data_IF_201490362104
#
_entry.id   IF_201490362104
#
_cell.length_a   1.000
_cell.length_b   1.000
_cell.length_c   1.000
_cell.angle_alpha   90.00
_cell.angle_beta   90.00
_cell.angle_gamma   90.00
#
_symmetry.space_group_name_H-M   'P 1'
#
loop_
_entity.id
_entity.type
_entity.pdbx_description
1 polymer ?
#
# COMPACT_ATOMS: atom_id res chain seq x y z
N UNK A 1 24.15 -4.94 3.81
CA UNK A 1 23.34 -5.28 2.74
C UNK A 1 24.53 -5.63 1.93
N UNK A 2 25.52 -6.74 1.51
CA UNK A 2 26.08 -6.07 0.44
C UNK A 2 24.77 -6.99 -1.24
N UNK A 3 25.40 -5.87 -1.69
CA UNK A 3 24.37 -5.43 -3.21
C UNK A 3 25.36 -6.01 -4.17
N UNK A 4 26.15 -6.75 -4.25
CA UNK A 4 27.33 -7.17 -5.19
C UNK A 4 27.24 -9.06 -5.49
N UNK A 5 26.10 -9.57 -5.11
CA UNK A 5 25.54 -10.71 -5.57
C UNK A 5 25.23 -11.17 -7.54
N UNK A 6 25.82 -11.85 -7.77
CA UNK A 6 26.01 -12.23 -9.15
C UNK A 6 24.24 -11.96 -9.75
N UNK A 7 24.47 -11.40 -11.12
CA UNK A 7 22.68 -11.34 -12.09
C UNK A 7 21.99 -12.15 -11.54
N UNK A 8 21.37 -12.92 -10.58
CA UNK A 8 20.34 -13.54 -9.80
C UNK A 8 20.28 -15.31 -11.03
N UNK A 9 20.80 -16.31 -10.25
CA UNK A 9 20.30 -17.21 -11.13
C UNK A 9 19.18 -17.69 -10.52
N UNK A 10 17.80 -17.29 -10.60
CA UNK A 10 16.59 -17.55 -10.28
C UNK A 10 15.78 -18.04 -11.01
N UNK A 11 16.49 -19.41 -11.77
CA UNK A 11 15.80 -20.34 -12.62
C UNK A 11 16.00 -21.59 -11.28
N UNK A 12 14.72 -21.89 -10.84
CA UNK A 12 14.29 -22.91 -9.85
C UNK A 12 14.24 -22.55 -8.40
N UNK A 13 13.99 -20.88 -8.20
CA UNK A 13 13.49 -20.63 -6.88
C UNK A 13 11.86 -21.11 -6.70
N UNK A 14 11.30 -22.36 -6.34
CA UNK A 14 10.07 -21.85 -6.13
C UNK A 14 9.24 -20.97 -5.60
N UNK A 15 8.74 -19.78 -5.97
CA UNK A 15 8.11 -19.39 -5.57
C UNK A 15 6.99 -19.54 -4.50
N UNK A 16 7.27 -19.11 -3.50
CA UNK A 16 6.09 -19.96 -2.14
C UNK A 16 4.83 -19.18 -2.11
N UNK A 17 4.80 -19.02 -0.85
CA UNK A 17 3.20 -18.03 -1.24
C UNK A 17 2.91 -16.28 -1.52
N UNK A 18 2.45 -16.38 -2.30
CA UNK A 18 2.60 -14.94 -2.77
C UNK A 18 1.22 -14.36 -2.24
N UNK A 19 1.12 -12.60 -2.32
CA UNK A 19 -0.01 -11.89 -1.84
C UNK A 19 0.37 -10.85 -2.50
N UNK A 20 -1.09 -9.97 -2.36
CA UNK A 20 -0.89 -8.48 -2.81
C UNK A 20 -1.21 -7.81 -1.75
N UNK A 21 -0.76 -6.47 -1.61
CA UNK A 21 -1.48 -5.01 -0.76
C UNK A 21 -2.32 -4.82 -1.56
N UNK A 22 -3.80 -4.79 -1.82
CA UNK A 22 -4.06 -3.69 -2.63
C UNK A 22 -4.19 -2.13 -1.83
N UNK A 23 -4.05 -1.03 -2.58
CA UNK A 23 -4.17 -0.06 -2.06
C UNK A 23 -5.00 1.20 -3.14
N UNK A 24 -5.56 2.15 -2.25
CA UNK A 24 -5.56 3.74 -2.29
C UNK A 24 -4.35 4.45 -1.58
N UNK A 25 -4.10 5.41 -2.72
CA UNK A 25 -2.99 6.10 -2.31
C UNK A 25 -2.99 7.07 -0.81
N UNK A 26 -1.47 6.86 0.35
CA UNK A 26 -1.98 8.14 1.34
C UNK A 26 -2.95 6.59 2.33
N UNK A 27 -3.25 5.57 2.39
CA UNK A 27 -4.11 4.26 2.86
C UNK A 27 -3.07 3.97 4.28
N UNK A 28 -1.65 4.25 4.02
CA UNK A 28 -0.55 3.55 5.40
C UNK A 28 0.27 2.64 4.55
N UNK A 29 0.33 2.57 3.31
CA UNK A 29 1.07 1.31 2.52
C UNK A 29 2.40 1.30 3.11
N UNK A 30 3.23 2.04 2.94
CA UNK A 30 4.59 2.24 3.26
C UNK A 30 4.63 1.79 4.43
N UNK A 31 3.60 2.43 5.37
CA UNK A 31 4.23 2.21 7.52
C UNK A 31 3.91 0.04 7.51
N UNK A 32 2.73 -0.46 6.65
CA UNK A 32 2.13 -1.73 6.77
C UNK A 32 3.53 -2.39 5.48
N UNK A 33 3.91 -2.03 4.48
CA UNK A 33 5.56 -2.67 4.06
C UNK A 33 6.53 -3.09 4.73
N UNK A 34 6.75 -2.01 5.35
CA UNK A 34 8.27 -1.55 6.35
C UNK A 34 7.94 -2.69 7.54
N UNK A 35 6.73 -2.62 7.93
CA UNK A 35 6.07 -3.45 9.51
C UNK A 35 6.34 -4.95 9.30
N UNK A 36 6.00 -5.41 7.79
CA UNK A 36 6.25 -7.00 7.18
C UNK A 36 7.59 -7.15 7.04
N UNK A 37 7.97 -6.19 6.24
CA UNK A 37 9.69 -6.19 5.89
C UNK A 37 10.49 -6.31 7.38
N UNK A 38 10.02 -5.65 8.58
CA UNK A 38 10.85 -5.73 9.50
C UNK A 38 10.92 -7.05 10.42
N UNK A 39 9.82 -8.02 10.26
CA UNK A 39 9.91 -9.34 10.40
C UNK A 39 10.85 -9.80 9.69
N UNK A 40 11.03 -9.96 9.06
CA UNK A 40 11.43 -10.99 7.77
C UNK A 40 11.25 -12.06 7.34
N UNK A 41 9.84 -11.82 7.55
CA UNK A 41 9.74 -13.67 7.27
C UNK A 41 8.26 -13.61 5.72
N UNK A 42 7.80 -12.02 5.56
CA UNK A 42 6.91 -11.77 4.75
C UNK A 42 7.43 -10.80 3.07
N UNK A 43 9.19 -11.47 3.03
CA UNK A 43 9.18 -10.62 2.15
C UNK A 43 9.29 -8.76 2.26
N UNK A 44 9.48 -8.26 0.93
CA UNK A 44 9.25 -6.87 1.24
C UNK A 44 8.45 -6.62 0.25
N UNK A 45 7.35 -6.27 0.64
CA UNK A 45 5.68 -5.52 -0.56
C UNK A 45 6.59 -3.79 -0.56
N UNK A 46 6.52 -3.77 -2.09
CA UNK A 46 6.84 -2.44 -2.35
C UNK A 46 6.11 -1.87 -3.51
N UNK A 47 5.72 -0.86 -3.72
CA UNK A 47 5.16 -0.81 -5.33
C UNK A 47 5.78 -0.99 -6.64
N UNK A 48 6.61 -2.45 -6.66
CA UNK A 48 7.52 -3.14 -7.19
C UNK A 48 7.22 -2.99 -8.89
N UNK A 49 5.46 -2.52 -9.25
CA UNK A 49 4.95 -2.69 -10.43
C UNK A 49 4.33 -1.16 -10.60
N UNK A 50 5.09 0.06 -10.06
CA UNK A 50 5.06 1.41 -10.27
C UNK A 50 6.47 1.55 -11.47
N UNK A 51 5.78 2.51 -12.56
CA UNK A 51 6.42 2.33 -13.68
C UNK A 51 7.83 2.76 -13.20
N UNK A 52 8.63 3.11 -13.05
CA UNK A 52 9.55 3.85 -12.41
C UNK A 52 10.61 2.60 -12.01
N UNK A 53 9.74 2.10 -11.29
CA UNK A 53 10.61 0.81 -10.04
C UNK A 53 10.40 -0.21 -11.09
N UNK A 54 9.42 -0.69 -12.22
CA UNK A 54 9.49 -1.57 -12.95
C UNK A 54 10.51 -1.56 -13.74
N UNK A 55 11.02 -0.25 -14.58
CA UNK A 55 12.12 0.26 -15.32
C UNK A 55 13.14 0.06 -15.03
N UNK A 56 13.45 0.36 -13.49
CA UNK A 56 14.71 0.20 -12.84
C UNK A 56 14.69 -1.70 -12.19
N UNK A 57 13.91 -2.34 -11.41
CA UNK A 57 14.17 -3.74 -11.78
C UNK A 57 14.60 -4.39 -13.67
N UNK A 58 13.88 -3.81 -14.39
CA UNK A 58 14.17 -4.35 -15.61
C UNK A 58 15.37 -4.39 -16.27
N UNK A 59 15.78 -3.03 -16.33
CA UNK A 59 17.14 -2.61 -16.34
C UNK A 59 18.61 -3.57 -15.48
N UNK A 60 18.12 -3.64 -14.57
CA UNK A 60 19.18 -4.40 -13.52
C UNK A 60 19.19 -5.62 -13.52
N UNK A 61 17.90 -6.33 -13.92
CA UNK A 61 17.72 -8.52 -14.24
C UNK A 61 18.14 -8.17 -15.24
N UNK A 62 17.76 -7.32 -16.42
CA UNK A 62 18.22 -7.61 -17.91
C UNK A 62 16.63 -8.39 -18.55
N UNK A 63 15.95 -8.63 -17.66
CA UNK A 63 14.20 -8.94 -18.05
C UNK A 63 13.87 -8.56 -19.41
N UNK A 64 13.54 -9.87 -20.40
CA UNK A 64 13.35 -9.15 -21.44
C UNK A 64 11.60 -8.59 -21.77
N UNK A 65 10.87 -9.62 -20.29
CA UNK A 65 9.29 -8.67 -20.72
C UNK A 65 8.79 -8.93 -19.50
N UNK A 66 7.76 -8.91 -19.46
CA UNK A 66 6.56 -8.82 -17.96
C UNK A 66 6.65 -9.58 -17.31
N UNK A 67 6.46 -11.14 -17.57
CA UNK A 67 6.53 -12.02 -16.89
C UNK A 67 7.50 -12.63 -16.09
N UNK A 68 8.51 -12.71 -16.94
CA UNK A 68 10.07 -12.54 -16.33
C UNK A 68 10.56 -11.32 -15.30
N UNK A 69 10.06 -10.11 -15.60
CA UNK A 69 10.13 -8.99 -14.77
C UNK A 69 9.35 -9.49 -13.47
N UNK A 70 8.01 -9.78 -13.28
CA UNK A 70 7.35 -9.82 -12.15
C UNK A 70 8.21 -10.85 -11.26
N UNK A 71 8.66 -12.67 -12.03
CA UNK A 71 8.66 -13.44 -11.23
C UNK A 71 10.17 -13.06 -10.51
N UNK A 72 11.20 -12.49 -11.35
CA UNK A 72 12.36 -11.77 -10.93
C UNK A 72 12.64 -11.13 -9.74
N UNK A 73 10.88 -10.48 -9.56
CA UNK A 73 11.10 -9.29 -8.67
C UNK A 73 9.92 -9.63 -7.65
N UNK A 74 10.00 -11.06 -7.76
CA UNK A 74 8.76 -11.10 -6.68
C UNK A 74 9.78 -12.08 -5.95
N UNK A 75 10.48 -13.00 -6.62
CA UNK A 75 12.15 -14.22 -6.03
C UNK A 75 13.08 -13.05 -5.23
N UNK A 76 13.06 -12.08 -5.78
CA UNK A 76 14.41 -10.95 -5.06
C UNK A 76 14.26 -10.52 -3.92
N UNK A 77 12.62 -9.81 -3.93
CA UNK A 77 12.62 -9.65 -2.57
C UNK A 77 11.54 -10.35 -1.24
N UNK A 78 11.92 -12.17 -2.07
CA UNK A 78 10.64 -12.77 -1.14
C UNK A 78 11.95 -13.07 0.52
N UNK A 79 11.32 -13.53 1.52
CA UNK A 79 11.87 -13.79 2.66
C UNK A 79 12.12 -15.25 2.40
N UNK A 80 13.49 -16.12 2.89
CA UNK A 80 13.79 -17.18 3.50
C UNK A 80 12.81 -18.33 3.33
N UNK A 81 11.56 -17.88 3.74
CA UNK A 81 10.53 -18.93 3.82
C UNK A 81 9.64 -19.02 2.17
N UNK A 82 10.28 -18.33 1.00
CA UNK A 82 10.07 -18.29 0.12
C UNK A 82 8.30 -17.14 0.11
N UNK A 83 8.05 -16.51 0.94
CA UNK A 83 6.57 -15.66 1.14
C UNK A 83 7.41 -14.61 0.36
N UNK A 84 6.28 -14.02 -0.75
CA UNK A 84 6.52 -12.76 -1.25
C UNK A 84 5.65 -11.83 -1.37
N UNK A 85 5.93 -10.26 -1.28
CA UNK A 85 4.23 -9.61 -1.54
C UNK A 85 4.71 -8.33 -2.19
N UNK A 86 3.38 -7.92 -3.19
CA UNK A 86 3.92 -6.50 -3.52
C UNK A 86 2.26 -5.57 -3.11
N UNK A 87 3.36 -4.57 -2.89
CA UNK A 87 1.94 -3.16 -3.06
C UNK A 87 1.42 -2.83 -4.67
N UNK A 88 0.13 -2.86 -4.61
CA UNK A 88 -0.92 -2.87 -5.96
C UNK A 88 -1.73 -1.48 -5.84
N UNK A 89 -1.22 -0.30 -6.27
CA UNK A 89 -2.54 0.31 -6.52
C UNK A 89 -2.76 0.43 -7.88
N UNK A 90 -4.54 0.96 -8.50
CA UNK A 90 -5.05 0.59 -9.58
C UNK A 90 -4.29 1.48 -11.11
N UNK A 91 -3.58 2.46 -10.92
CA UNK A 91 -2.45 2.74 -11.70
C UNK A 91 -1.59 1.63 -12.46
N UNK A 92 -0.96 0.87 -11.16
CA UNK A 92 0.08 -0.36 -11.86
C UNK A 92 -0.61 -1.57 -12.56
N UNK A 93 -2.55 -1.55 -12.35
CA UNK A 93 -3.01 -2.78 -13.35
C UNK A 93 -3.07 -2.51 -14.33
N UNK A 94 -3.36 -0.82 -14.48
CA UNK A 94 -3.62 0.08 -15.88
C UNK A 94 -2.47 -0.07 -16.54
N UNK A 95 -1.37 0.15 -15.55
CA UNK A 95 -0.01 0.54 -16.65
C UNK A 95 0.12 -1.41 -17.21
N UNK A 96 0.20 -2.13 -16.37
CA UNK A 96 0.72 -3.64 -16.08
C UNK A 96 -0.73 -4.60 -17.27
N UNK A 97 -1.28 -4.01 -17.67
CA UNK A 97 -2.42 -4.38 -18.71
C UNK A 97 -1.93 -4.00 -20.44
N UNK A 98 -1.83 -2.69 -20.20
CA UNK A 98 -1.22 -1.82 -21.01
C UNK A 98 0.31 -2.77 -21.87
N UNK A 99 1.27 -2.64 -21.04
CA UNK A 99 2.23 -3.39 -20.72
C UNK A 99 2.42 -4.88 -21.98
N UNK A 100 1.38 -5.48 -21.08
CA UNK A 100 1.51 -7.50 -21.60
C UNK A 100 -0.15 -7.40 -22.69
N UNK A 101 -1.07 -6.19 -22.88
CA UNK A 101 -2.02 -6.73 -23.61
C UNK A 101 -2.79 -7.84 -22.51
N UNK A 102 -2.86 -8.27 -22.11
CA UNK A 102 -3.46 -8.56 -21.13
C UNK A 102 -4.56 -8.19 -20.17
N UNK A 103 -5.64 -8.60 -20.23
CA UNK A 103 -6.75 -8.12 -19.09
C UNK A 103 -6.52 -8.37 -17.87
N UNK A 104 -6.15 -9.63 -17.52
CA UNK A 104 -6.06 -10.45 -16.03
C UNK A 104 -4.39 -10.81 -15.67
N UNK A 105 -4.02 -9.62 -15.10
CA UNK A 105 -2.23 -9.70 -14.62
C UNK A 105 -2.06 -9.93 -12.96
N UNK A 106 -3.45 -9.95 -12.23
CA UNK A 106 -3.32 -10.87 -11.24
C UNK A 106 -3.39 -12.42 -11.03
N UNK A 107 -2.78 -13.04 -10.54
CA UNK A 107 -2.95 -14.56 -10.10
C UNK A 107 -4.44 -14.71 -9.48
N UNK A 108 -5.25 -15.17 -9.69
CA UNK A 108 -6.20 -16.23 -8.41
C UNK A 108 -5.95 -17.15 -7.38
N UNK A 109 -4.81 -17.40 -7.67
CA UNK A 109 -4.39 -18.08 -6.72
C UNK A 109 -3.35 -17.46 -5.32
N UNK A 110 -3.13 -15.74 -5.35
CA UNK A 110 -2.69 -15.43 -4.64
C UNK A 110 -3.10 -14.69 -3.01
N UNK A 111 -2.85 -14.16 -2.28
CA UNK A 111 -4.11 -13.72 -1.45
C UNK A 111 -3.77 -12.22 -1.18
N UNK A 112 -4.95 -11.37 -1.64
CA UNK A 112 -5.12 -10.30 -1.16
C UNK A 112 -5.86 -9.87 -0.26
N UNK A 113 -4.86 -8.64 -0.23
CA UNK A 113 -4.99 -7.72 1.47
C UNK A 113 -5.86 -6.12 0.65
N UNK A 114 -6.38 -5.61 1.20
CA UNK A 114 -7.10 -4.66 0.75
C UNK A 114 -6.91 -3.57 1.90
N UNK A 115 -6.05 -2.84 1.99
CA UNK A 115 -5.57 -1.19 2.68
C UNK A 115 -6.33 -0.26 2.49
N UNK A 116 -7.29 -0.19 3.90
CA UNK A 116 -8.25 1.23 3.09
C UNK A 116 -7.73 2.08 4.43
N UNK A 117 -8.12 3.91 4.78
CA UNK A 117 -8.08 4.58 6.03
C UNK A 117 -9.64 4.53 6.56
N UNK A 118 -10.03 4.78 7.40
CA UNK A 118 -11.00 4.88 7.48
C UNK A 118 -11.60 6.90 7.86
N UNK A 119 -10.53 7.41 7.82
CA UNK A 119 -10.64 8.45 8.19
C UNK A 119 -10.03 9.57 6.78
N UNK A 120 -10.67 9.37 5.83
CA UNK A 120 -10.99 9.74 4.47
C UNK A 120 -10.29 11.53 4.13
N UNK A 121 -10.89 12.37 5.35
CA UNK A 121 -10.30 13.57 5.49
C UNK A 121 -9.09 13.82 5.56
N UNK A 122 -8.54 12.98 6.56
CA UNK A 122 -7.02 13.14 7.07
C UNK A 122 -6.12 12.02 5.95
N UNK A 123 -6.89 11.51 5.21
CA UNK A 123 -6.49 10.55 3.96
C UNK A 123 -5.69 11.73 2.55
N UNK A 124 -7.02 12.57 2.47
CA UNK A 124 -7.47 13.78 1.33
C UNK A 124 -6.28 15.13 1.83
N UNK A 125 -6.51 15.22 3.52
CA UNK A 125 -5.29 16.16 3.47
C UNK A 125 -3.83 15.71 3.42
N UNK A 126 -3.65 14.41 3.84
CA UNK A 126 -2.17 13.97 3.01
C UNK A 126 -1.55 13.90 1.77
N UNK A 127 -2.94 13.68 0.80
CA UNK A 127 -2.77 13.61 -0.38
C UNK A 127 -2.36 15.04 -0.82
N UNK A 128 -3.32 16.07 -0.82
CA UNK A 128 -2.95 17.36 -0.65
C UNK A 128 -1.23 17.69 -0.32
N UNK A 129 -1.26 17.37 0.79
CA UNK A 129 0.34 17.72 0.87
C UNK A 129 1.34 17.11 -0.15
N UNK A 130 1.01 15.81 -0.09
CA UNK A 130 1.85 15.81 -1.12
C UNK A 130 2.19 15.57 -2.29
N UNK A 131 1.23 16.15 -3.15
CA UNK A 131 0.73 16.45 -4.20
C UNK A 131 1.32 17.97 -4.31
N UNK A 132 1.07 18.67 -3.47
CA UNK A 132 1.72 20.57 -4.26
C UNK A 132 3.16 20.11 -3.20
N UNK A 133 3.59 19.54 -2.58
CA UNK A 133 5.17 19.23 -2.35
C UNK A 133 5.64 18.76 -2.74
N UNK A 134 5.71 17.29 -3.64
CA UNK A 134 6.03 16.23 -4.34
C UNK A 134 6.88 15.74 -3.10
N UNK A 135 6.87 15.52 -2.45
CA UNK A 135 6.89 14.63 -1.01
C UNK A 135 5.66 13.92 -0.71
N UNK A 136 6.29 12.49 -1.44
CA UNK A 136 5.76 11.19 -1.23
C UNK A 136 5.37 10.13 0.00
N UNK A 137 7.00 10.11 -0.13
CA UNK A 137 7.30 9.32 1.24
C UNK A 137 8.14 9.50 2.58
N UNK A 138 8.13 9.15 4.07
CA UNK A 138 9.00 9.62 5.19
C UNK A 138 10.24 9.41 4.62
N UNK A 139 10.37 8.57 3.67
CA UNK A 139 12.06 8.30 3.62
C UNK A 139 12.91 9.66 2.95
N UNK A 140 11.96 10.36 2.10
CA UNK A 140 12.35 11.56 1.09
C UNK A 140 12.71 12.80 2.15
N UNK A 141 12.22 12.56 3.50
CA UNK A 141 11.98 13.79 4.27
C UNK A 141 13.53 14.27 4.64
N UNK A 142 14.18 15.24 3.61
CA UNK A 142 15.09 16.25 4.04
C UNK A 142 14.89 16.92 5.26
N UNK A 143 15.45 18.70 5.70
CA UNK A 143 15.28 19.68 5.89
C UNK A 143 14.60 20.25 5.03
N UNK A 144 14.93 20.60 3.41
CA UNK A 144 14.40 21.24 2.51
C UNK A 144 13.20 20.72 1.89
N UNK A 145 13.01 19.55 1.98
CA UNK A 145 11.60 18.66 1.66
C UNK A 145 10.48 19.00 3.27
N UNK A 146 11.18 18.90 4.27
CA UNK A 146 10.28 19.61 4.84
C UNK A 146 9.95 21.12 5.16
N UNK A 147 10.55 22.20 4.93
CA UNK A 147 9.98 23.89 4.66
C UNK A 147 9.33 23.43 3.09
N UNK A 148 9.64 22.89 2.21
CA UNK A 148 8.62 22.77 1.04
C UNK A 148 7.49 22.00 1.37
N UNK A 149 7.12 21.07 2.18
CA UNK A 149 5.99 20.42 2.36
C UNK A 149 4.99 21.17 3.65
N UNK A 150 5.71 22.16 4.44
CA UNK A 150 5.45 23.41 5.95
C UNK A 150 4.75 24.54 5.18
N UNK A 151 5.17 24.88 3.74
CA UNK A 151 4.91 26.33 3.28
C UNK A 151 3.58 25.53 2.12
N UNK A 152 2.99 24.37 2.07
CA UNK A 152 1.89 24.12 1.52
C UNK A 152 0.43 24.83 2.28
N UNK A 153 -0.26 25.36 1.38
CA UNK A 153 -1.55 25.86 1.83
C UNK A 153 -2.79 25.05 2.39
N UNK A 154 -3.36 25.23 3.01
CA UNK A 154 -5.16 25.10 3.17
C UNK A 154 -5.86 25.33 2.12
N UNK A 155 -6.20 24.61 1.78
CA UNK A 155 -7.61 24.58 0.61
C UNK A 155 -8.71 23.64 0.54
N UNK A 156 -10.08 24.31 1.01
CA UNK A 156 -10.74 23.14 1.02
C UNK A 156 -11.48 22.48 -0.63
N UNK A 157 -11.80 23.48 -1.29
CA UNK A 157 -12.01 22.87 -2.71
C UNK A 157 -10.74 21.99 -3.00
N UNK A 158 -9.67 21.74 -2.71
CA UNK A 158 -8.53 20.94 -3.39
C UNK A 158 -8.91 19.65 -2.56
N UNK A 159 -8.92 19.91 -0.69
CA UNK A 159 -9.39 18.70 0.05
C UNK A 159 -10.32 17.83 -0.50
N UNK A 160 -11.43 18.56 -0.78
CA UNK A 160 -13.12 18.23 -1.38
C UNK A 160 -12.50 17.34 -2.51
N UNK A 161 -11.89 17.70 -3.40
CA UNK A 161 -11.36 16.98 -4.49
C UNK A 161 -10.96 15.39 -4.07
N UNK A 162 -9.45 16.18 -3.21
CA UNK A 162 -9.38 14.53 -2.96
C UNK A 162 -10.16 13.71 -2.36
N UNK A 163 -10.70 14.00 -1.62
CA UNK A 163 -11.71 12.96 -1.11
C UNK A 163 -12.80 12.46 -2.16
N UNK A 164 -13.27 13.03 -3.22
CA UNK A 164 -13.99 12.24 -4.56
C UNK A 164 -13.13 11.83 -5.04
N UNK A 165 -11.83 12.02 -5.32
CA UNK A 165 -10.56 11.09 -5.74
C UNK A 165 -10.49 9.81 -5.41
N UNK A 166 -10.16 10.13 -4.10
CA UNK A 166 -9.84 8.78 -3.04
C UNK A 166 -11.26 7.91 -3.00
N UNK A 167 -12.78 8.18 -2.90
CA UNK A 167 -13.74 7.94 -3.13
C UNK A 167 -14.23 7.07 -4.47
N UNK A 168 -13.73 7.24 -5.64
CA UNK A 168 -13.77 6.83 -6.67
C UNK A 168 -12.73 5.92 -7.01
N UNK A 169 -11.57 5.95 -6.46
CA UNK A 169 -10.26 4.83 -6.55
C UNK A 169 -10.62 3.62 -5.83
N UNK A 170 -11.24 4.05 -4.36
CA UNK A 170 -12.03 2.75 -3.15
C UNK A 170 -13.44 2.10 -4.74
N UNK A 171 -13.92 3.06 -5.02
CA UNK A 171 -14.85 2.20 -5.92
C UNK A 171 -14.46 1.44 -6.90
N UNK A 172 -13.26 1.70 -7.93
CA UNK A 172 -12.69 1.08 -9.18
C UNK A 172 -12.18 -0.35 -8.28
N UNK A 173 -11.39 -0.20 -7.14
CA UNK A 173 -10.89 -1.76 -6.58
C UNK A 173 -12.21 -2.08 -6.24
N UNK A 174 -12.91 -2.18 -5.74
CA UNK A 174 -14.53 -2.84 -5.36
C UNK A 174 -15.22 -3.69 -6.87
N UNK A 175 -15.03 -2.82 -7.87
CA UNK A 175 -15.47 -3.16 -9.06
C UNK A 175 -14.18 -4.32 -9.45
N UNK A 176 -12.71 -4.00 -9.34
CA UNK A 176 -12.21 -4.75 -10.20
C UNK A 176 -12.11 -6.20 -9.04
N UNK A 177 -12.50 -6.13 -7.76
CA UNK A 177 -12.46 -7.50 -6.87
C UNK A 177 -13.46 -8.30 -7.67
N UNK A 178 -14.79 -7.56 -7.78
CA UNK A 178 -15.98 -8.26 -8.17
C UNK A 178 -15.54 -8.87 -9.58
N UNK A 179 -14.82 -7.90 -10.57
CA UNK A 179 -14.77 -8.73 -11.56
C UNK A 179 -14.02 -9.69 -12.04
N UNK A 180 -13.06 -10.03 -10.97
CA UNK A 180 -12.03 -11.25 -11.12
C UNK A 180 -12.54 -12.43 -10.19
N UNK A 181 -13.68 -11.88 -9.34
CA UNK A 181 -14.12 -12.97 -7.74
C UNK A 181 -13.66 -13.11 -7.07
N UNK A 182 -12.67 -11.93 -6.32
CA UNK A 182 -11.41 -11.77 -5.61
C UNK A 182 -12.28 -11.56 -4.06
N UNK A 183 -12.42 -11.79 -3.28
CA UNK A 183 -12.97 -11.56 -1.98
C UNK A 183 -11.74 -10.96 -0.96
N UNK A 184 -11.01 -9.77 -1.24
CA UNK A 184 -9.98 -9.30 0.01
C UNK A 184 -10.40 -9.40 1.40
N UNK A 185 -8.80 -9.30 1.83
CA UNK A 185 -9.00 -9.49 3.42
C UNK A 185 -8.80 -7.82 3.76
N UNK A 186 -9.91 -7.03 4.05
CA UNK A 186 -10.09 -5.51 4.24
C UNK A 186 -9.59 -5.61 5.61
N UNK A 187 -8.17 -4.53 5.81
CA UNK A 187 -7.26 -3.77 6.62
C UNK A 187 -7.93 -1.86 7.02
N UNK A 188 -7.79 -1.57 7.87
CA UNK A 188 -7.59 -0.62 8.20
C UNK A 188 -6.23 0.17 8.52
N UNK A 189 -5.95 1.14 7.97
CA UNK A 189 -4.22 1.88 8.56
C UNK A 189 -4.36 2.34 9.75
N UNK A 190 -5.44 2.74 10.85
CA UNK A 190 -5.81 2.74 12.43
C UNK A 190 -5.97 1.45 13.31
N UNK A 191 -6.16 0.45 12.27
CA UNK A 191 -6.03 -0.64 13.47
C UNK A 191 -4.67 -1.13 13.32
N UNK A 192 -3.54 -1.23 12.36
CA UNK A 192 -3.02 -1.87 11.91
C UNK A 192 -1.98 -0.95 12.50
N UNK A 193 -1.93 0.50 13.09
CA UNK A 193 -1.21 1.34 13.77
C UNK A 193 -1.28 1.18 15.23
N UNK A 194 -2.66 1.23 15.35
CA UNK A 194 -3.22 0.87 17.24
C UNK A 194 -2.40 -0.91 17.36
N UNK A 195 -2.43 -1.75 16.58
CA UNK A 195 -2.08 -3.17 17.33
C UNK A 195 -1.26 -3.46 16.08
N UNK A 196 -0.06 -2.82 16.01
CA UNK A 196 0.70 -4.18 14.58
C UNK A 196 1.20 -5.29 14.88
N UNK A 197 0.94 -5.84 16.37
CA UNK A 197 1.01 -7.30 16.34
C UNK A 197 0.41 -7.91 15.98
N UNK A 198 -1.25 -7.48 16.09
CA UNK A 198 -2.17 -8.24 15.49
C UNK A 198 -2.20 -8.28 13.80
N UNK A 199 -2.01 -7.19 13.20
CA UNK A 199 -1.82 -6.98 11.83
C UNK A 199 -0.63 -8.11 10.74
N UNK A 200 0.36 -7.94 11.99
CA UNK A 200 1.59 -9.38 11.61
C UNK A 200 0.59 -10.76 12.03
N UNK A 201 -0.11 -11.17 13.06
CA UNK A 201 -0.67 -12.46 13.27
C UNK A 201 -1.39 -12.65 12.20
N UNK A 202 -2.53 -11.58 11.81
CA UNK A 202 -3.17 -11.82 10.64
C UNK A 202 -2.34 -12.47 9.63
N UNK A 203 -1.45 -11.72 8.67
CA UNK A 203 -0.49 -11.83 7.85
C UNK A 203 -0.24 -13.66 8.31
N UNK A 204 0.52 -14.14 9.06
CA UNK A 204 0.55 -15.20 9.52
C UNK A 204 -0.40 -16.42 9.52
N UNK A 205 -1.55 -15.96 10.16
CA UNK A 205 -2.73 -16.55 9.93
C UNK A 205 -2.39 -16.96 8.48
N UNK A 206 -2.99 -16.23 7.93
CA UNK A 206 -3.69 -15.99 6.29
C UNK A 206 -2.56 -16.53 5.38
N UNK A 207 -1.83 -16.39 5.52
CA UNK A 207 -0.31 -17.21 4.72
C UNK A 207 0.36 -18.06 5.25
N UNK A 208 -0.67 -18.91 6.51
CA UNK A 208 -0.22 -20.02 6.82
C UNK A 208 0.93 -20.61 7.27
N UNK A 209 1.63 -19.45 7.90
CA UNK A 209 3.17 -19.12 8.90
C UNK A 209 2.58 -20.20 10.01
N UNK A 210 4.22 -20.89 10.55
CA UNK A 210 3.65 -21.82 11.70
C UNK A 210 3.72 -20.96 12.87
N UNK A 211 4.55 -19.98 12.78
CA UNK A 211 4.51 -19.42 13.98
C UNK A 211 4.52 -17.80 13.69
N UNK A 212 3.90 -16.73 14.72
CA UNK A 212 3.82 -14.83 14.54
C UNK A 212 5.09 -14.75 14.47
N UNK A 213 5.47 -14.37 13.63
CA UNK A 213 7.20 -13.19 13.99
C UNK A 213 6.90 -12.22 14.37
N UNK A 214 8.06 -12.20 15.44
CA UNK A 214 8.49 -10.65 16.56
C UNK A 214 9.27 -9.95 15.43
N UNK A 215 8.23 -8.16 15.34
CA UNK A 215 8.64 -7.41 14.61
C UNK A 215 10.24 -6.82 15.43
N UNK A 216 10.79 -6.72 14.34
CA UNK A 216 11.81 -5.96 14.77
C UNK A 216 12.21 -4.36 14.77
N UNK A 217 12.21 -3.69 15.59
CA UNK A 217 11.85 -2.25 15.62
C UNK A 217 11.95 -1.28 14.69
N UNK A 218 10.61 -0.90 14.30
CA UNK A 218 10.35 -0.28 13.03
C UNK A 218 10.85 1.37 13.10
N UNK A 219 11.41 1.65 12.60
CA UNK A 219 12.11 3.42 12.55
C UNK A 219 11.03 4.14 11.79
N UNK A 220 9.57 4.10 11.72
CA UNK A 220 8.58 4.48 10.74
C UNK A 220 7.98 5.59 11.42
N UNK A 221 8.25 6.71 11.47
CA UNK A 221 7.80 7.68 12.34
C UNK A 221 6.32 8.26 11.38
N UNK A 222 5.41 8.79 12.04
CA UNK A 222 3.86 9.13 11.76
C UNK A 222 4.29 10.34 11.27
N UNK A 223 4.24 10.68 9.48
CA UNK A 223 4.07 12.00 8.91
C UNK A 223 3.10 12.86 9.79
N UNK A 224 2.40 12.59 10.49
CA UNK A 224 1.23 13.50 11.04
C UNK A 224 1.51 14.36 12.10
N UNK A 225 1.46 15.68 11.97
CA UNK A 225 1.98 17.06 12.48
C UNK A 225 0.24 17.78 13.41
N UNK A 226 0.52 18.54 14.36
CA UNK A 226 -0.24 19.27 15.13
C UNK A 226 -1.49 19.97 13.80
N UNK A 227 -0.26 20.41 13.05
CA UNK A 227 -1.23 20.98 11.25
C UNK A 227 -2.04 19.76 11.08
N UNK A 228 -1.88 18.92 10.95
CA UNK A 228 -2.86 17.73 10.26
C UNK A 228 -3.93 18.21 10.78
N UNK A 229 -4.25 17.92 12.49
CA UNK A 229 -5.45 17.48 13.18
C UNK A 229 -5.98 19.20 12.93
N UNK A 230 -5.47 20.19 13.23
CA UNK A 230 -5.49 21.41 12.94
C UNK A 230 -6.99 22.04 11.46
N UNK A 231 -6.07 21.34 10.31
CA UNK A 231 -6.84 21.18 9.13
C UNK A 231 -7.77 20.50 8.67
N UNK A 232 -7.40 19.11 9.59
CA UNK A 232 -9.06 17.79 9.62
C UNK A 232 -10.36 18.71 10.47
N UNK A 233 -9.82 19.52 11.65
CA UNK A 233 -10.55 20.61 12.47
C UNK A 233 -11.55 21.31 11.46
N UNK A 234 -10.48 22.37 11.12
CA UNK A 234 -11.32 23.39 9.70
C UNK A 234 -12.52 22.67 9.01
N UNK A 235 -11.58 21.45 8.23
CA UNK A 235 -11.95 21.21 7.03
C UNK A 235 -13.79 20.34 7.61
N UNK A 236 -13.28 19.81 8.59
CA UNK A 236 -14.83 18.91 8.91
C UNK A 236 -15.93 20.24 9.78
N UNK A 237 -15.63 21.40 10.11
CA UNK A 237 -16.64 22.68 9.93
C UNK A 237 -17.26 23.54 8.70
N UNK A 238 -16.12 23.48 8.02
CA UNK A 238 -16.35 24.58 6.59
C UNK A 238 -16.64 23.39 5.73
N UNK A 239 -17.04 22.21 5.69
CA UNK A 239 -17.03 21.27 4.83
C UNK A 239 -18.39 20.02 4.75
N UNK A 240 -18.94 20.34 6.59
CA UNK A 240 -20.18 19.44 7.44
C UNK A 240 -21.00 19.28 6.37
N UNK A 241 -21.70 19.97 5.40
CA UNK A 241 -22.92 19.68 5.02
C UNK A 241 -22.42 18.75 3.65
N UNK A 242 -21.29 19.05 3.14
CA UNK A 242 -20.95 17.61 2.08
C UNK A 242 -20.50 16.11 3.33
N UNK A 243 -19.72 16.46 3.65
CA UNK A 243 -19.54 15.41 4.33
C UNK A 243 -20.95 14.30 5.09
N UNK A 244 -22.09 15.27 5.67
CA UNK A 244 -23.27 14.52 6.17
C UNK A 244 -23.86 14.00 4.58
N UNK A 245 -23.62 14.53 3.24
CA UNK A 245 -23.99 14.08 2.11
C UNK A 245 -23.44 12.45 1.95
N UNK A 246 -21.95 12.71 1.87
CA UNK A 246 -20.85 11.95 1.63
C UNK A 246 -21.87 10.13 2.12
N UNK A 247 -21.95 9.13 0.89
CA UNK A 247 -22.18 7.79 1.11
C UNK A 247 -21.51 7.10 2.10
N UNK A 248 -21.57 6.89 3.35
CA UNK A 248 -20.44 6.22 4.40
C UNK A 248 -20.51 5.17 4.08
N UNK A 249 -20.28 4.41 2.54
CA UNK A 249 -19.38 3.42 2.76
C UNK A 249 -17.98 3.19 3.07
N UNK A 250 -17.93 3.39 4.25
CA UNK A 250 -16.96 3.35 4.95
C UNK A 250 -17.39 2.23 6.17
N UNK A 251 -18.40 1.09 6.14
CA UNK A 251 -19.34 0.52 7.02
C UNK A 251 -18.04 -0.09 7.89
N UNK A 252 -18.17 0.63 9.60
CA UNK A 252 -18.49 0.17 10.45
C UNK A 252 -18.48 -1.66 10.60
N UNK A 253 -18.06 -2.60 9.71
CA UNK A 253 -18.36 -4.22 9.88
C UNK A 253 -17.02 -4.14 11.07
N UNK A 254 -17.42 -4.02 12.00
CA UNK A 254 -16.82 -4.76 13.28
C UNK A 254 -17.57 -6.68 12.36
N UNK A 255 -16.53 -7.11 11.47
CA UNK A 255 -16.57 -8.13 11.33
C UNK A 255 -15.83 -8.95 12.31
N UNK A 256 -16.35 -8.83 13.66
CA UNK A 256 -14.72 -9.75 14.44
C UNK A 256 -14.95 -11.05 13.82
N UNK A 257 -13.47 -10.65 13.17
CA UNK A 257 -12.63 -12.21 12.91
C UNK A 257 -12.76 -12.81 14.67
N UNK A 258 -13.63 -13.47 14.44
CA UNK A 258 -13.29 -14.55 15.75
C UNK A 258 -12.37 -15.45 15.99
N UNK A 259 -11.56 -14.90 16.68
CA UNK A 259 -10.18 -15.55 17.07
C UNK A 259 -10.57 -16.26 18.61
N UNK A 260 -11.24 -17.49 18.07
CA UNK A 260 -10.84 -18.29 18.74
C UNK A 260 -9.22 -19.05 19.13
#
# INVERSE_FOLDING_TARGET
MDLTGDPLNLEGQELGRQYAICLVPRSGSTFLAHLLKNTGRFGFPNEWMAVALAEGEARETGSPDWDTLFRRVMARYASDNGVSGIELALAHLTWGRQATGRPDILDPGWTYFYLRRRNIVRQAISMHVAHQSGVLHSFQMTDDARKVRDAVLYDTPAIRSWIKFLQDEELKWEREFGRMGIEPIRLYYEDITARPERAVRLFSNVLGLPETPTIKTSTIERIGTSRTDDWEARYRDEDAQYLSALPLHRPFVHTPVSMS
#
